data_IF_801973718317
#
_entry.id   IF_801973718317
#
_cell.length_a   1.000
_cell.length_b   1.000
_cell.length_c   1.000
_cell.angle_alpha   90.00
_cell.angle_beta   90.00
_cell.angle_gamma   90.00
#
_symmetry.space_group_name_H-M   'P 1'
#
loop_
_entity.id
_entity.type
_entity.pdbx_description
1 polymer ?
#
# COMPACT_ATOMS: atom_id res chain seq x y z
N UNK A 1 93.17 32.22 -26.04
CA UNK A 1 92.67 30.33 -26.07
C UNK A 1 92.27 29.85 -24.95
N UNK A 2 91.30 29.32 -24.03
CA UNK A 2 90.14 29.28 -24.37
C UNK A 2 90.08 27.96 -24.04
N UNK A 3 89.88 27.65 -22.59
CA UNK A 3 89.67 26.38 -22.38
C UNK A 3 88.44 26.43 -21.45
N UNK A 4 86.82 25.97 -22.24
CA UNK A 4 85.48 25.89 -21.02
C UNK A 4 85.02 24.54 -21.26
N UNK A 5 85.46 23.95 -19.97
CA UNK A 5 84.83 22.88 -19.33
C UNK A 5 83.48 23.54 -18.61
N UNK A 6 82.18 22.89 -18.52
CA UNK A 6 81.17 23.01 -17.62
C UNK A 6 81.63 22.24 -16.68
N UNK A 7 80.74 23.28 -15.02
CA UNK A 7 80.93 22.44 -14.16
C UNK A 7 79.57 21.40 -14.02
N UNK A 8 79.64 20.03 -13.26
CA UNK A 8 79.12 18.89 -12.99
C UNK A 8 77.54 19.55 -12.53
N UNK A 9 76.41 18.96 -13.70
CA UNK A 9 75.15 18.70 -13.25
C UNK A 9 74.80 17.82 -12.08
N UNK A 10 75.60 17.13 -11.93
CA UNK A 10 74.97 15.96 -10.99
C UNK A 10 74.87 15.85 -9.48
N UNK A 11 75.74 17.23 -8.88
CA UNK A 11 75.91 17.66 -7.76
C UNK A 11 74.60 18.85 -7.51
N UNK A 12 74.47 19.26 -8.09
CA UNK A 12 72.96 20.41 -7.94
C UNK A 12 71.69 19.26 -7.90
N UNK A 13 71.59 18.06 -8.72
CA UNK A 13 70.27 17.66 -8.68
C UNK A 13 70.61 16.34 -7.33
N UNK A 14 71.38 16.06 -7.10
CA UNK A 14 71.72 15.08 -5.83
C UNK A 14 71.04 16.44 -4.21
N UNK A 15 71.22 17.46 -4.56
CA UNK A 15 71.18 17.96 -3.45
C UNK A 15 69.59 18.54 -3.28
N UNK A 16 68.89 19.02 -4.70
CA UNK A 16 67.71 19.12 -5.11
C UNK A 16 66.78 17.56 -4.34
N UNK A 17 66.66 16.65 -4.43
CA UNK A 17 66.91 15.33 -4.25
C UNK A 17 66.62 15.18 -2.59
N UNK A 18 67.29 15.70 -1.71
CA UNK A 18 67.79 15.97 -0.80
C UNK A 18 66.56 16.65 0.17
N UNK A 19 66.35 18.31 -0.75
CA UNK A 19 65.51 18.87 -0.07
C UNK A 19 64.09 18.53 -0.22
N UNK A 20 63.73 17.80 -1.18
CA UNK A 20 62.37 17.51 -1.11
C UNK A 20 61.99 16.39 -0.13
N UNK A 21 62.39 16.28 1.09
CA UNK A 21 61.61 15.63 2.28
C UNK A 21 61.75 16.53 3.08
N UNK A 22 61.24 17.74 2.97
CA UNK A 22 60.77 18.75 4.19
C UNK A 22 59.08 18.23 4.20
N UNK A 23 59.07 17.76 5.47
CA UNK A 23 57.17 17.34 5.77
C UNK A 23 56.83 18.50 6.05
N UNK A 24 55.79 18.97 5.19
CA UNK A 24 54.82 19.68 6.03
C UNK A 24 53.35 19.01 5.53
N UNK A 25 52.55 18.21 6.14
CA UNK A 25 51.57 17.74 5.83
C UNK A 25 51.94 15.30 6.79
N UNK A 26 51.58 15.23 7.13
CA UNK A 26 51.37 13.99 7.93
C UNK A 26 51.46 13.01 6.90
N UNK A 27 52.28 12.71 5.75
CA UNK A 27 51.88 11.40 4.63
C UNK A 27 52.72 10.37 4.96
N UNK A 28 52.00 9.23 5.64
CA UNK A 28 52.60 8.06 5.67
C UNK A 28 53.54 7.56 4.48
N UNK A 29 54.63 7.16 5.32
CA UNK A 29 55.61 6.69 4.04
C UNK A 29 54.65 5.73 2.96
N UNK A 30 55.09 5.77 1.89
CA UNK A 30 54.15 4.70 0.69
C UNK A 30 54.37 3.06 1.24
N UNK A 31 55.54 2.78 1.64
CA UNK A 31 55.64 1.57 1.92
C UNK A 31 55.07 1.12 3.36
N UNK A 32 54.02 2.09 4.34
CA UNK A 32 53.23 2.13 4.94
C UNK A 32 51.93 1.44 4.31
N UNK A 33 51.70 2.84 3.31
CA UNK A 33 50.58 2.61 2.78
C UNK A 33 50.15 1.37 1.93
N UNK A 34 50.88 1.04 1.76
CA UNK A 34 50.75 -0.70 0.86
C UNK A 34 51.05 -1.93 1.14
N UNK A 35 50.70 -1.96 2.97
CA UNK A 35 51.07 -2.74 4.18
C UNK A 35 49.44 -3.22 3.94
N UNK A 36 49.37 -4.77 4.12
CA UNK A 36 47.71 -5.46 3.92
C UNK A 36 47.36 -4.86 5.61
N UNK A 37 48.07 -4.35 6.66
CA UNK A 37 47.33 -4.07 7.36
C UNK A 37 46.66 -2.49 7.75
N UNK A 38 47.34 -2.32 7.23
CA UNK A 38 46.86 -0.59 6.46
C UNK A 38 45.58 -0.20 5.51
N UNK A 39 46.04 -1.26 4.89
CA UNK A 39 44.92 -1.03 4.02
C UNK A 39 43.53 -1.68 4.99
N UNK A 40 43.56 -2.57 5.59
CA UNK A 40 42.26 -2.96 5.93
C UNK A 40 41.83 -2.34 7.47
N UNK A 41 42.78 -1.40 8.29
CA UNK A 41 42.07 -0.02 9.05
C UNK A 41 41.64 0.54 8.18
N UNK A 42 41.99 1.37 6.80
CA UNK A 42 41.61 2.49 5.75
C UNK A 42 40.14 1.43 5.39
N UNK A 43 39.93 0.58 4.99
CA UNK A 43 38.17 -0.11 4.82
C UNK A 43 37.67 0.25 5.60
N UNK A 44 37.77 -0.39 6.64
CA UNK A 44 37.48 -0.31 8.40
C UNK A 44 37.03 1.26 8.51
N UNK A 45 37.16 1.99 7.98
CA UNK A 45 37.29 3.47 8.79
C UNK A 45 36.49 3.87 7.61
N UNK A 46 36.89 3.51 6.19
CA UNK A 46 35.69 4.07 5.12
C UNK A 46 34.62 3.69 5.26
N UNK A 47 34.24 2.19 5.34
CA UNK A 47 33.04 1.02 5.83
C UNK A 47 32.23 1.88 6.50
N UNK A 48 32.98 2.43 7.99
CA UNK A 48 32.56 2.69 9.57
C UNK A 48 31.60 4.02 8.89
N UNK A 49 32.36 5.19 8.00
CA UNK A 49 31.97 6.27 7.80
C UNK A 49 30.68 6.33 6.74
N UNK A 50 30.98 5.57 5.88
CA UNK A 50 29.56 5.23 4.75
C UNK A 50 28.38 4.42 5.76
N UNK A 51 28.66 4.05 6.59
CA UNK A 51 27.32 3.15 7.79
C UNK A 51 27.04 4.30 8.35
N UNK A 52 27.82 5.43 9.11
CA UNK A 52 27.24 6.49 9.49
C UNK A 52 26.80 7.18 8.74
N UNK A 53 27.22 7.46 7.39
CA UNK A 53 26.25 8.63 6.39
C UNK A 53 24.92 8.15 6.24
N UNK A 54 25.03 6.43 5.88
CA UNK A 54 24.05 5.88 5.08
C UNK A 54 23.07 5.83 6.47
N UNK A 55 23.60 5.65 7.93
CA UNK A 55 22.04 5.92 9.34
C UNK A 55 21.86 7.54 8.91
N UNK A 56 22.83 8.56 9.19
CA UNK A 56 22.43 9.64 9.06
C UNK A 56 21.37 10.27 7.76
N UNK A 57 21.26 9.58 6.92
CA UNK A 57 20.14 9.62 5.11
C UNK A 57 19.29 8.67 6.08
N UNK A 58 19.40 8.20 6.69
CA UNK A 58 18.32 6.58 7.01
C UNK A 58 17.48 7.27 8.18
N UNK A 59 18.32 8.54 9.08
CA UNK A 59 16.69 9.50 9.24
C UNK A 59 16.41 10.55 8.59
N UNK A 60 16.48 10.94 7.38
CA UNK A 60 16.11 11.51 6.38
C UNK A 60 14.93 10.79 5.61
N UNK A 61 15.24 9.74 5.36
CA UNK A 61 14.28 8.53 5.13
C UNK A 61 13.26 7.95 5.98
N UNK A 62 12.26 8.81 6.05
CA UNK A 62 11.28 7.76 6.98
C UNK A 62 10.73 6.58 6.75
N UNK A 63 11.41 5.03 7.73
CA UNK A 63 11.26 4.35 7.62
C UNK A 63 9.61 3.78 7.17
N UNK A 64 9.41 2.62 6.93
CA UNK A 64 8.13 1.62 6.69
C UNK A 64 7.71 1.47 7.99
N UNK A 65 6.45 1.62 8.29
CA UNK A 65 5.82 1.38 9.48
C UNK A 65 5.97 -0.28 9.88
N UNK A 66 6.17 -0.76 9.07
CA UNK A 66 5.93 -2.28 9.36
C UNK A 66 7.19 -3.14 9.68
N UNK A 67 8.32 -1.93 9.51
CA UNK A 67 9.83 -2.53 10.28
C UNK A 67 9.58 -2.30 11.36
N UNK A 68 8.91 -1.25 12.28
CA UNK A 68 8.70 -0.72 13.86
C UNK A 68 8.20 -1.90 14.52
N UNK A 69 8.80 -2.62 15.56
CA UNK A 69 8.37 -3.13 16.69
C UNK A 69 6.91 -2.82 17.10
N UNK A 70 5.96 -3.19 17.56
CA UNK A 70 4.58 -3.14 17.61
C UNK A 70 4.56 -1.48 19.13
N UNK A 71 5.73 -1.98 19.71
CA UNK A 71 5.13 -0.96 20.80
C UNK A 71 5.84 0.44 20.78
N UNK A 72 6.88 0.32 19.30
CA UNK A 72 7.17 1.88 18.99
C UNK A 72 6.18 2.52 17.63
N UNK A 73 5.73 1.53 17.16
CA UNK A 73 4.69 1.80 15.71
C UNK A 73 3.53 2.39 16.72
N UNK A 74 3.08 2.01 17.81
CA UNK A 74 1.98 2.94 19.16
C UNK A 74 2.27 4.54 19.26
N UNK A 75 3.70 4.71 19.56
CA UNK A 75 4.53 6.01 19.71
C UNK A 75 4.82 6.55 18.48
N UNK A 76 5.04 6.07 17.33
CA UNK A 76 4.74 6.92 16.11
C UNK A 76 3.33 7.03 15.57
N UNK A 77 2.55 6.62 16.41
CA UNK A 77 1.23 6.96 15.87
C UNK A 77 0.53 8.47 15.79
N UNK A 78 1.33 9.32 16.58
CA UNK A 78 1.09 10.40 17.20
C UNK A 78 1.48 11.47 16.18
N UNK A 79 2.63 11.33 15.28
CA UNK A 79 3.36 12.37 15.04
C UNK A 79 3.80 12.08 13.70
N UNK A 80 3.24 11.31 12.61
CA UNK A 80 3.10 11.42 11.24
C UNK A 80 2.08 11.47 10.44
N UNK A 81 2.29 13.30 10.28
CA UNK A 81 1.17 13.53 9.02
C UNK A 81 0.43 13.13 8.08
N UNK A 82 0.31 11.63 8.31
CA UNK A 82 -1.02 11.00 8.17
C UNK A 82 -2.66 11.27 8.70
N UNK A 83 -2.19 12.07 9.72
CA UNK A 83 -3.45 11.91 10.37
C UNK A 83 -3.99 13.09 10.22
N UNK A 84 -3.41 14.08 9.67
CA UNK A 84 -3.86 15.99 9.36
C UNK A 84 -5.66 15.38 8.10
N UNK A 85 -4.34 14.61 7.49
CA UNK A 85 -5.63 13.71 6.13
C UNK A 85 -6.90 13.20 6.87
N UNK A 86 -6.68 12.29 7.90
CA UNK A 86 -7.65 11.67 8.65
C UNK A 86 -8.37 12.34 9.77
N UNK A 87 -7.75 13.28 10.14
CA UNK A 87 -8.95 14.62 10.91
C UNK A 87 -10.52 15.25 10.09
N UNK A 88 -10.73 14.65 9.29
CA UNK A 88 -12.14 15.05 8.52
C UNK A 88 -13.11 14.13 8.26
N UNK A 89 -11.82 12.85 8.81
CA UNK A 89 -12.80 11.89 8.64
C UNK A 89 -13.10 11.39 9.89
N UNK A 90 -14.65 11.22 9.88
CA UNK A 90 -15.97 10.89 11.29
C UNK A 90 -15.01 9.72 11.87
N UNK A 91 -15.24 10.03 13.33
CA UNK A 91 -14.82 9.06 14.25
C UNK A 91 -15.34 7.23 14.12
N UNK A 92 -16.55 7.45 13.41
CA UNK A 92 -17.16 6.03 13.41
C UNK A 92 -16.29 5.43 12.34
N UNK A 93 -16.09 6.27 10.98
CA UNK A 93 -15.36 5.38 10.00
C UNK A 93 -13.82 5.30 10.23
N UNK A 94 -13.12 5.83 11.43
CA UNK A 94 -11.48 5.46 11.90
C UNK A 94 -12.19 4.11 12.76
N UNK A 95 -12.83 3.75 13.20
CA UNK A 95 -12.97 2.49 14.04
C UNK A 95 -13.36 1.32 13.42
N UNK A 96 -13.97 1.61 12.02
CA UNK A 96 -14.09 -0.35 10.90
C UNK A 96 -12.64 -0.29 10.10
N UNK A 97 -11.91 0.98 10.52
CA UNK A 97 -11.11 0.93 9.29
C UNK A 97 -9.25 0.95 10.36
N UNK A 98 -9.29 -0.10 11.05
CA UNK A 98 -7.95 -0.09 12.06
C UNK A 98 -6.75 -0.52 11.06
N UNK A 99 -6.39 -0.96 9.84
CA UNK A 99 -5.91 -1.05 8.72
C UNK A 99 -6.20 -1.00 7.21
N UNK A 100 -6.53 0.20 6.73
CA UNK A 100 -7.18 0.15 5.52
C UNK A 100 -5.97 0.01 4.39
N UNK A 101 -4.78 0.62 4.77
CA UNK A 101 -3.25 0.46 3.89
C UNK A 101 -2.87 -1.23 3.96
N UNK A 102 -3.66 -1.96 4.95
CA UNK A 102 -2.85 -3.05 5.44
C UNK A 102 -3.30 -4.22 4.47
N UNK A 103 -5.02 -3.70 4.25
CA UNK A 103 -6.11 -4.89 3.61
C UNK A 103 -5.53 -4.55 2.39
N UNK A 104 -5.68 -3.44 1.81
CA UNK A 104 -5.25 -3.41 0.33
C UNK A 104 -4.21 -3.56 -0.04
N UNK A 105 -3.09 -3.48 0.49
CA UNK A 105 -1.74 -4.29 0.64
C UNK A 105 -2.06 -6.04 0.20
N UNK A 106 -2.80 -6.03 1.33
CA UNK A 106 -2.69 -7.73 1.25
C UNK A 106 -3.87 -8.21 -0.27
N UNK A 107 -4.73 -7.33 -0.96
CA UNK A 107 -5.76 -7.67 -1.43
C UNK A 107 -4.76 -7.44 -2.71
N UNK A 108 -3.59 -6.39 -3.12
CA UNK A 108 -2.63 -6.29 -4.14
C UNK A 108 -2.13 -7.27 -4.40
N UNK A 109 -1.42 -7.64 -3.11
CA UNK A 109 -0.71 -9.15 -2.86
C UNK A 109 -1.21 -10.49 -3.79
N UNK A 110 -3.00 -10.31 -3.03
CA UNK A 110 -3.44 -11.20 -3.52
C UNK A 110 -3.47 -11.95 -4.67
N UNK A 111 -3.91 -10.64 -5.63
CA UNK A 111 -3.98 -10.68 -7.15
C UNK A 111 -2.13 -10.57 -8.11
N UNK A 112 -1.53 -10.21 -7.01
CA UNK A 112 -0.22 -9.87 -8.17
C UNK A 112 0.51 -11.51 -7.67
N UNK A 113 0.77 -12.15 -7.06
CA UNK A 113 1.67 -13.29 -6.56
C UNK A 113 1.31 -14.27 -7.14
N UNK A 114 -0.33 -14.63 -7.67
CA UNK A 114 -0.34 -15.78 -8.87
C UNK A 114 -0.36 -15.70 -10.32
N UNK A 115 0.11 -14.74 -10.50
CA UNK A 115 0.40 -14.17 -11.42
C UNK A 115 1.84 -13.87 -11.51
N UNK A 116 2.38 -14.04 -10.94
CA UNK A 116 4.02 -13.67 -10.81
C UNK A 116 4.39 -15.17 -10.62
N UNK A 117 3.69 -15.75 -9.84
CA UNK A 117 3.95 -17.50 -9.87
C UNK A 117 3.67 -18.07 -11.11
N UNK A 118 2.86 -17.60 -11.99
CA UNK A 118 2.36 -18.33 -13.19
C UNK A 118 3.27 -17.40 -14.76
N UNK A 119 3.40 -16.33 -14.36
CA UNK A 119 4.76 -15.89 -15.22
C UNK A 119 6.39 -15.95 -15.03
N UNK A 120 6.77 -16.42 -14.05
CA UNK A 120 7.85 -16.69 -13.44
C UNK A 120 8.05 -18.03 -13.36
N UNK A 121 7.27 -18.94 -13.20
CA UNK A 121 7.14 -20.65 -13.34
C UNK A 121 7.05 -20.47 -15.21
N UNK A 122 6.54 -20.32 -15.53
CA UNK A 122 6.14 -20.06 -17.06
C UNK A 122 7.84 -20.07 -17.68
N UNK A 123 8.57 -18.88 -17.30
CA UNK A 123 9.66 -18.59 -17.92
C UNK A 123 10.46 -19.32 -17.67
N UNK A 124 10.29 -19.76 -16.16
CA UNK A 124 11.64 -20.67 -15.71
C UNK A 124 11.40 -22.04 -16.48
N UNK A 125 10.15 -22.73 -16.88
CA UNK A 125 9.87 -23.61 -17.71
C UNK A 125 10.04 -24.06 -19.23
N UNK A 126 10.09 -22.63 -19.61
CA UNK A 126 10.40 -22.30 -21.20
C UNK A 126 11.80 -21.87 -21.41
N UNK A 127 12.74 -21.27 -20.34
CA UNK A 127 14.40 -21.04 -19.71
C UNK A 127 15.13 -22.29 -20.22
N UNK A 128 14.10 -23.83 -19.36
CA UNK A 128 15.05 -24.85 -18.85
C UNK A 128 14.89 -25.78 -20.48
N UNK A 129 13.37 -25.28 -21.06
CA UNK A 129 13.62 -26.73 -22.07
C UNK A 129 14.28 -25.82 -23.16
N UNK A 130 14.08 -24.60 -23.78
CA UNK A 130 15.33 -24.16 -24.72
C UNK A 130 17.02 -24.53 -24.34
N UNK A 131 17.65 -24.26 -23.25
CA UNK A 131 18.48 -24.76 -22.52
C UNK A 131 18.85 -26.45 -22.96
N UNK A 132 17.69 -27.10 -22.90
CA UNK A 132 17.95 -28.33 -23.05
C UNK A 132 17.85 -28.78 -24.21
N UNK A 133 17.32 -28.33 -25.38
CA UNK A 133 17.18 -28.30 -26.87
C UNK A 133 19.18 -27.81 -26.81
N UNK A 134 19.24 -26.37 -27.09
CA UNK A 134 20.17 -25.93 -27.37
C UNK A 134 21.57 -26.50 -26.92
N UNK A 135 21.79 -26.79 -25.34
CA UNK A 135 23.09 -27.73 -24.24
C UNK A 135 22.63 -28.84 -24.41
N UNK A 136 23.07 -29.87 -24.85
CA UNK A 136 22.69 -31.24 -24.75
C UNK A 136 23.29 -31.47 -23.69
N UNK A 137 24.46 -31.72 -23.42
CA UNK A 137 25.32 -31.90 -22.75
C UNK A 137 25.25 -32.03 -20.91
N UNK A 138 24.40 -30.92 -20.42
CA UNK A 138 24.36 -30.47 -19.37
C UNK A 138 23.75 -31.79 -18.59
N UNK A 139 24.06 -31.69 -17.09
CA UNK A 139 23.14 -32.69 -15.98
C UNK A 139 21.52 -32.75 -16.40
N UNK A 140 20.90 -33.71 -16.91
CA UNK A 140 19.76 -34.32 -16.77
C UNK A 140 18.97 -33.93 -15.45
N UNK A 141 19.86 -33.95 -14.17
CA UNK A 141 19.44 -33.72 -12.75
C UNK A 141 18.74 -32.46 -12.63
N UNK A 142 19.79 -31.33 -13.00
CA UNK A 142 19.90 -30.11 -13.12
C UNK A 142 18.56 -29.35 -13.63
N UNK A 143 18.29 -29.82 -14.70
CA UNK A 143 17.20 -29.34 -16.01
C UNK A 143 15.70 -30.00 -14.90
N UNK A 144 16.13 -31.45 -14.41
CA UNK A 144 14.99 -31.70 -13.87
C UNK A 144 14.45 -30.95 -12.74
N UNK A 145 15.48 -30.88 -11.38
CA UNK A 145 15.53 -29.90 -10.58
C UNK A 145 14.61 -28.19 -11.26
N UNK A 146 15.30 -28.00 -12.32
CA UNK A 146 14.70 -26.74 -12.76
C UNK A 146 13.36 -26.66 -13.05
N UNK A 147 12.88 -27.66 -14.06
CA UNK A 147 11.96 -27.71 -14.39
C UNK A 147 10.58 -28.11 -13.17
N UNK A 148 11.15 -29.10 -12.14
CA UNK A 148 10.30 -29.22 -11.21
C UNK A 148 9.63 -27.87 -10.57
N UNK A 149 11.29 -26.87 -10.30
CA UNK A 149 10.55 -25.54 -9.68
C UNK A 149 9.25 -24.79 -10.42
N UNK A 150 9.99 -24.89 -11.54
CA UNK A 150 9.01 -23.91 -12.79
C UNK A 150 7.73 -24.41 -12.81
N UNK A 151 7.83 -25.75 -12.73
CA UNK A 151 6.42 -26.47 -12.57
C UNK A 151 5.19 -26.04 -10.99
N UNK A 152 6.12 -26.27 -10.02
CA UNK A 152 5.38 -25.98 -8.49
C UNK A 152 5.31 -24.84 -8.63
N UNK A 153 5.75 -23.49 -9.37
CA UNK A 153 5.55 -22.28 -9.31
C UNK A 153 4.73 -22.28 -9.83
N UNK A 154 4.15 -22.86 -11.50
CA UNK A 154 2.78 -22.85 -12.32
C UNK A 154 2.05 -23.19 -11.68
N UNK A 155 1.58 -24.46 -11.12
CA UNK A 155 0.85 -24.98 -10.13
C UNK A 155 0.40 -23.93 -9.11
N UNK A 156 1.47 -23.28 -7.83
CA UNK A 156 0.51 -22.53 -7.21
C UNK A 156 -0.18 -21.13 -7.79
N UNK A 157 0.88 -21.03 -8.98
CA UNK A 157 -0.16 -19.34 -9.55
C UNK A 157 -1.36 -19.50 -9.84
N UNK A 158 -1.49 -20.96 -10.78
CA UNK A 158 -2.87 -21.54 -10.44
C UNK A 158 -3.77 -22.14 -9.78
N UNK A 159 -3.46 -22.76 -8.45
CA UNK A 159 -4.07 -22.81 -7.05
C UNK A 159 -4.65 -21.11 -6.11
N UNK A 160 -3.52 -20.34 -6.22
CA UNK A 160 -3.37 -19.72 -5.57
C UNK A 160 -4.79 -18.32 -6.41
N UNK A 161 -4.70 -18.65 -7.26
CA UNK A 161 -5.97 -17.87 -8.87
C UNK A 161 -6.93 -18.52 -8.35
N UNK A 162 -7.50 -19.88 -8.16
CA UNK A 162 -8.66 -20.07 -8.09
C UNK A 162 -9.13 -20.04 -6.37
N UNK A 163 -8.19 -20.33 -5.33
CA UNK A 163 -8.44 -20.05 -4.30
C UNK A 163 -8.28 -19.26 -3.76
N UNK A 164 -9.14 -18.89 -2.39
CA UNK A 164 -8.68 -17.46 -1.74
C UNK A 164 -7.60 -17.96 -0.47
N UNK A 165 -6.52 -17.84 -0.89
CA UNK A 165 -5.44 -18.38 0.27
C UNK A 165 -5.00 -16.99 1.28
N UNK A 166 -4.83 -17.00 2.66
CA UNK A 166 -4.50 -15.84 3.48
C UNK A 166 -3.14 -15.30 2.40
N UNK A 167 -3.35 -13.96 2.20
CA UNK A 167 -2.60 -13.06 1.59
C UNK A 167 -0.96 -13.92 1.93
N UNK A 168 -0.95 -13.54 3.27
CA UNK A 168 0.50 -14.28 4.15
C UNK A 168 1.02 -15.23 3.87
N UNK A 169 0.38 -16.16 3.67
CA UNK A 169 1.00 -17.56 3.30
C UNK A 169 1.44 -17.28 1.93
N UNK A 170 0.62 -16.87 0.98
CA UNK A 170 1.07 -16.72 -0.77
C UNK A 170 2.31 -15.87 -0.69
N UNK A 171 2.49 -14.48 0.08
CA UNK A 171 4.01 -13.76 0.32
C UNK A 171 4.79 -14.77 0.77
N UNK A 172 4.58 -15.55 2.07
CA UNK A 172 5.88 -16.36 2.34
C UNK A 172 6.43 -17.54 0.73
N UNK A 173 5.48 -18.15 0.47
CA UNK A 173 5.30 -19.01 -0.49
C UNK A 173 6.42 -18.34 -1.56
N UNK A 174 6.30 -17.54 -1.62
CA UNK A 174 6.37 -16.90 -2.97
C UNK A 174 8.39 -16.13 -2.72
N UNK A 175 8.21 -15.75 -1.11
CA UNK A 175 9.32 -15.45 -0.92
C UNK A 175 10.36 -16.59 -0.85
N UNK A 176 10.14 -17.47 -0.24
CA UNK A 176 10.82 -19.29 0.19
C UNK A 176 11.31 -19.46 -1.45
N UNK A 177 10.27 -19.85 -2.49
CA UNK A 177 10.27 -19.99 -4.11
C UNK A 177 11.19 -19.30 -4.64
N UNK A 178 11.13 -17.82 -4.57
CA UNK A 178 12.06 -16.90 -5.58
C UNK A 178 14.00 -17.56 -4.42
N UNK A 179 13.82 -17.21 -3.13
CA UNK A 179 15.40 -17.98 -2.89
C UNK A 179 16.15 -19.26 -3.20
N UNK A 180 14.81 -20.01 -3.35
CA UNK A 180 14.78 -21.81 -4.07
C UNK A 180 15.46 -21.63 -5.46
N UNK A 181 14.95 -20.70 -6.37
CA UNK A 181 15.30 -20.35 -7.51
C UNK A 181 16.91 -19.48 -7.74
N UNK A 182 17.17 -18.75 -6.90
CA UNK A 182 18.58 -18.01 -6.72
C UNK A 182 19.37 -18.51 -6.44
N UNK A 183 19.18 -19.85 -5.26
CA UNK A 183 20.04 -20.70 -4.73
C UNK A 183 20.19 -21.90 -5.90
N UNK A 184 19.38 -22.12 -6.77
CA UNK A 184 19.74 -23.39 -7.86
C UNK A 184 20.00 -22.32 -9.08
N UNK A 185 20.18 -21.45 -9.07
CA UNK A 185 21.21 -20.54 -9.90
C UNK A 185 22.43 -20.30 -9.59
N UNK A 186 22.64 -20.37 -8.23
CA UNK A 186 24.20 -20.35 -7.79
C UNK A 186 24.69 -21.67 -8.17
N UNK A 187 23.95 -23.03 -8.00
CA UNK A 187 24.27 -24.14 -7.99
C UNK A 187 24.75 -24.29 -9.53
N UNK A 188 23.88 -23.62 -10.64
CA UNK A 188 24.09 -24.11 -12.26
C UNK A 188 25.46 -23.16 -12.16
N UNK A 189 25.77 -22.09 -12.00
CA UNK A 189 26.49 -21.30 -11.88
C UNK A 189 28.10 -22.35 -11.89
N UNK A 190 28.38 -22.92 -10.64
CA UNK A 190 29.50 -23.42 -10.03
C UNK A 190 29.31 -24.68 -10.75
N UNK A 191 28.14 -25.47 -11.19
CA UNK A 191 28.82 -27.04 -11.61
C UNK A 191 28.81 -26.82 -13.18
N UNK A 192 28.41 -25.45 -13.91
CA UNK A 192 28.81 -25.61 -15.31
C UNK A 192 30.61 -24.11 -15.20
N UNK A 193 30.78 -23.90 -14.04
CA UNK A 193 31.89 -23.23 -13.99
C UNK A 193 31.86 -21.84 -15.00
N UNK A 194 30.26 -21.42 -15.06
CA UNK A 194 30.08 -20.03 -15.85
C UNK A 194 29.19 -19.01 -15.04
N UNK A 195 29.56 -18.05 -14.78
CA UNK A 195 29.18 -17.22 -14.07
C UNK A 195 27.72 -15.71 -14.67
N UNK A 196 27.40 -16.47 -15.73
CA UNK A 196 25.75 -16.07 -17.08
C UNK A 196 24.85 -16.27 -15.69
N UNK A 197 24.94 -17.38 -14.56
CA UNK A 197 23.98 -17.79 -14.11
C UNK A 197 24.06 -16.95 -12.82
N UNK A 198 25.18 -16.43 -12.40
CA UNK A 198 24.87 -15.69 -11.32
C UNK A 198 23.97 -14.37 -12.00
N UNK A 199 24.24 -13.77 -12.83
CA UNK A 199 23.68 -12.67 -13.50
C UNK A 199 22.17 -12.89 -13.09
N UNK A 200 21.76 -13.88 -13.42
CA UNK A 200 20.23 -14.27 -13.51
C UNK A 200 19.97 -14.34 -12.01
N UNK A 201 20.74 -14.68 -11.14
CA UNK A 201 20.19 -14.74 -9.46
C UNK A 201 20.19 -13.19 -9.39
N UNK A 202 20.95 -12.41 -9.69
CA UNK A 202 21.43 -11.04 -8.87
C UNK A 202 19.67 -10.45 -9.57
N UNK A 203 19.31 -11.08 -10.74
CA UNK A 203 18.43 -10.27 -11.19
C UNK A 203 16.98 -10.64 -10.95
N UNK A 204 16.80 -11.98 -10.21
CA UNK A 204 15.64 -12.53 -9.60
C UNK A 204 15.66 -11.86 -8.12
N UNK A 205 16.75 -11.75 -7.71
CA UNK A 205 16.88 -10.37 -6.49
C UNK A 205 16.07 -9.59 -6.13
N UNK A 206 16.69 -8.88 -7.27
CA UNK A 206 15.94 -7.47 -7.47
C UNK A 206 14.33 -7.51 -7.32
N UNK A 207 14.10 -8.42 -8.40
CA UNK A 207 12.52 -8.18 -8.56
C UNK A 207 11.53 -8.93 -7.41
N UNK A 208 12.36 -9.96 -7.33
CA UNK A 208 11.76 -10.80 -5.63
C UNK A 208 11.40 -9.83 -4.40
N UNK A 209 11.68 -8.83 -3.78
CA UNK A 209 11.23 -7.98 -2.70
C UNK A 209 10.06 -7.41 -3.15
N UNK A 210 10.01 -6.66 -4.30
CA UNK A 210 8.68 -5.73 -4.87
C UNK A 210 8.12 -6.41 -4.77
N UNK A 211 7.58 -7.82 -5.62
CA UNK A 211 6.54 -8.97 -5.78
C UNK A 211 5.86 -9.28 -4.41
N UNK A 212 6.21 -9.57 -3.49
CA UNK A 212 6.62 -10.02 -1.84
C UNK A 212 5.48 -8.86 -1.21
N UNK A 213 5.80 -7.44 -1.32
CA UNK A 213 4.91 -6.57 -0.64
C UNK A 213 5.05 -6.35 0.67
N UNK A 214 6.28 -7.35 1.40
CA UNK A 214 6.89 -7.38 2.85
C UNK A 214 7.87 -7.40 3.17
N UNK A 215 8.29 -6.08 3.98
CA UNK A 215 9.79 -6.32 4.57
C UNK A 215 10.38 -7.41 4.98
N UNK A 216 9.58 -7.99 6.20
CA UNK A 216 10.33 -9.11 7.04
C UNK A 216 10.74 -10.14 6.07
N UNK A 217 9.52 -10.75 5.06
CA UNK A 217 10.15 -12.37 4.65
C UNK A 217 11.01 -11.70 3.78
N UNK A 218 11.32 -10.75 2.46
CA UNK A 218 12.27 -10.05 2.03
C UNK A 218 13.87 -9.85 2.15
N UNK A 219 13.71 -9.39 3.74
CA UNK A 219 15.51 -9.30 4.35
C UNK A 219 15.59 -10.75 4.14
N UNK A 220 14.84 -11.52 4.98
CA UNK A 220 15.26 -12.87 5.43
C UNK A 220 15.56 -13.68 4.39
N UNK A 221 15.16 -13.65 3.07
CA UNK A 221 16.04 -14.30 2.01
C UNK A 221 16.80 -14.02 1.38
N UNK A 222 16.38 -12.10 1.29
CA UNK A 222 17.66 -11.00 0.82
C UNK A 222 19.19 -11.32 1.03
N UNK A 223 19.28 -11.58 2.27
CA UNK A 223 20.35 -11.99 3.02
C UNK A 223 20.90 -13.46 2.69
N UNK A 224 20.42 -14.71 2.38
CA UNK A 224 20.05 -15.51 2.53
C UNK A 224 20.77 -15.71 0.66
N UNK A 225 20.09 -15.13 0.15
CA UNK A 225 20.62 -14.92 -1.02
C UNK A 225 22.37 -13.89 -1.68
N UNK A 226 22.00 -13.23 -0.72
CA UNK A 226 23.26 -12.37 -0.93
C UNK A 226 24.50 -13.38 -0.31
N UNK A 227 24.04 -14.49 0.61
CA UNK A 227 25.48 -14.94 1.21
C UNK A 227 25.26 -16.44 -0.16
N UNK A 228 24.35 -16.58 -0.79
CA UNK A 228 24.50 -17.63 -1.44
C UNK A 228 25.26 -17.44 -2.88
N UNK A 229 24.91 -16.44 -3.57
CA UNK A 229 25.83 -15.47 -4.67
C UNK A 229 27.40 -15.18 -4.16
N UNK A 230 27.32 -14.74 -2.83
CA UNK A 230 29.35 -14.47 -2.56
C UNK A 230 29.85 -15.78 -2.47
N UNK A 231 29.02 -16.85 -1.94
CA UNK A 231 29.94 -18.24 -1.73
C UNK A 231 30.01 -19.08 -3.12
N UNK A 232 28.83 -18.26 -3.87
CA UNK A 232 28.78 -19.08 -5.06
C UNK A 232 30.16 -18.48 -6.71
N UNK A 233 30.16 -16.85 -6.06
CA UNK A 233 31.43 -16.42 -6.41
C UNK A 233 32.76 -16.85 -6.26
N UNK A 234 33.00 -16.46 -4.77
CA UNK A 234 34.17 -17.57 -4.66
C UNK A 234 35.08 -18.52 -5.08
N UNK A 235 34.28 -19.64 -5.10
CA UNK A 235 33.95 -20.97 -5.71
C UNK A 235 34.64 -20.79 -6.91
N UNK A 236 34.01 -19.85 -7.63
CA UNK A 236 34.00 -19.78 -9.29
C UNK A 236 35.57 -19.13 -10.12
N UNK A 237 36.23 -18.69 -9.49
CA UNK A 237 37.80 -18.48 -9.67
C UNK A 237 38.04 -17.47 -11.09
N UNK A 238 37.09 -17.31 -11.77
CA UNK A 238 36.50 -16.49 -13.28
C UNK A 238 36.60 -15.45 -13.24
N UNK A 239 36.32 -14.72 -11.77
CA UNK A 239 36.09 -12.89 -11.80
C UNK A 239 36.68 -13.17 -10.29
N UNK A 240 36.67 -11.82 -10.68
CA UNK A 240 36.98 -11.04 -8.70
C UNK A 240 35.98 -11.47 -8.13
N UNK A 241 36.00 -12.16 -6.83
CA UNK A 241 35.14 -12.46 -5.79
C UNK A 241 34.21 -10.93 -5.68
N UNK A 242 35.08 -9.98 -4.98
CA UNK A 242 34.76 -8.93 -4.77
C UNK A 242 33.85 -7.76 -5.58
N UNK A 243 33.72 -8.73 -6.69
CA UNK A 243 32.39 -8.11 -7.62
C UNK A 243 31.45 -8.28 -7.31
N UNK A 244 31.54 -9.92 -7.04
CA UNK A 244 29.66 -10.47 -7.29
C UNK A 244 29.09 -10.33 -5.83
N UNK A 245 30.34 -9.94 -4.60
CA UNK A 245 29.68 -9.37 -3.62
C UNK A 245 28.85 -7.73 -3.49
N UNK A 246 29.99 -7.47 -4.35
CA UNK A 246 29.55 -5.81 -4.32
C UNK A 246 28.25 -5.78 -5.41
N UNK A 247 27.84 -6.88 -6.43
CA UNK A 247 26.78 -7.10 -7.60
C UNK A 247 25.57 -7.27 -6.85
N UNK A 248 25.62 -8.26 -5.39
CA UNK A 248 24.86 -8.61 -4.95
C UNK A 248 24.32 -7.91 -3.78
N UNK A 249 25.08 -7.23 -3.44
CA UNK A 249 24.70 -5.99 -2.38
C UNK A 249 23.77 -4.82 -2.99
N UNK A 250 24.20 -4.42 -4.39
CA UNK A 250 23.66 -3.36 -5.21
C UNK A 250 22.47 -4.05 -5.28
N UNK A 251 22.35 -5.51 -6.03
CA UNK A 251 20.60 -5.98 -6.42
C UNK A 251 19.92 -5.83 -4.85
N UNK A 252 20.20 -6.42 -3.39
CA UNK A 252 19.57 -6.34 -2.43
C UNK A 252 19.20 -4.85 -2.09
N UNK A 253 19.61 -3.23 -2.18
CA UNK A 253 19.45 -2.21 -2.06
C UNK A 253 18.41 -2.12 -3.37
N UNK A 254 18.44 -2.40 -4.56
CA UNK A 254 17.58 -2.03 -5.47
C UNK A 254 16.96 -2.62 -5.53
N UNK A 255 16.68 -3.75 -4.93
CA UNK A 255 15.26 -4.57 -4.58
C UNK A 255 14.45 -3.83 -3.21
N UNK A 256 15.23 -3.18 -2.57
CA UNK A 256 14.40 -2.79 -1.41
C UNK A 256 14.20 -1.50 -1.64
N UNK A 257 14.84 -0.72 -2.56
CA UNK A 257 14.33 0.84 -3.18
C UNK A 257 12.80 0.21 -4.13
N UNK A 258 12.89 -0.54 -4.89
CA UNK A 258 12.08 -0.88 -5.66
C UNK A 258 10.35 -1.20 -4.72
N UNK A 259 10.41 -2.43 -3.54
CA UNK A 259 9.54 -2.68 -2.67
C UNK A 259 8.93 -1.49 -1.80
N UNK A 260 9.89 -0.35 -1.85
CA UNK A 260 9.50 0.59 -1.24
C UNK A 260 9.00 1.44 -2.01
N UNK A 261 9.38 1.69 -3.66
CA UNK A 261 8.20 2.34 -4.19
C UNK A 261 6.92 2.31 -4.46
N UNK A 262 6.99 0.97 -4.53
CA UNK A 262 5.77 -0.21 -4.60
C UNK A 262 4.95 -0.07 -3.40
N UNK A 263 5.54 0.26 -2.12
CA UNK A 263 5.03 0.07 -0.96
C UNK A 263 3.66 1.91 -0.86
N UNK A 264 4.49 2.59 -1.51
CA UNK A 264 4.53 4.15 -1.17
C UNK A 264 3.61 4.51 -1.99
N UNK A 265 3.58 4.17 -3.46
CA UNK A 265 2.71 4.01 -4.58
C UNK A 265 1.21 3.11 -4.34
N UNK A 266 1.37 1.93 -3.47
CA UNK A 266 -0.04 1.29 -3.20
C UNK A 266 -0.66 2.67 -2.45
N UNK A 267 0.31 2.98 -0.92
CA UNK A 267 -0.34 3.44 0.02
C UNK A 267 -0.73 4.59 -0.38
N UNK A 268 -0.63 5.52 -1.77
CA UNK A 268 -1.09 6.61 -1.94
C UNK A 268 -2.42 6.79 -2.94
N UNK A 269 -2.56 5.53 -3.81
CA UNK A 269 -4.09 4.79 -3.98
C UNK A 269 -4.42 4.64 -3.03
N UNK A 270 -4.35 4.23 -1.79
CA UNK A 270 -5.52 4.14 -0.71
C UNK A 270 -5.50 4.74 -0.03
N UNK A 271 -5.29 6.11 -0.10
CA UNK A 271 -4.81 7.54 0.53
C UNK A 271 -6.10 8.00 -0.38
N UNK A 272 -6.11 8.17 -1.57
CA UNK A 272 -6.86 8.61 -2.72
C UNK A 272 -8.44 8.20 -2.66
N UNK A 273 -8.29 6.96 -2.75
CA UNK A 273 -9.96 6.18 -2.90
C UNK A 273 -9.98 6.63 -1.17
N UNK A 274 -9.63 6.42 -0.14
CA UNK A 274 -10.50 6.86 0.88
C UNK A 274 -10.78 8.32 1.07
N UNK A 275 -10.02 9.37 0.62
CA UNK A 275 -10.71 10.85 0.15
C UNK A 275 -11.87 10.57 -0.54
N UNK A 276 -12.07 10.13 -1.22
CA UNK A 276 -12.85 10.14 -2.82
C UNK A 276 -13.87 9.39 -2.15
N UNK A 277 -13.89 8.27 -1.33
CA UNK A 277 -15.01 7.87 -0.48
C UNK A 277 -15.70 8.69 0.05
N UNK A 278 -15.21 9.04 1.20
CA UNK A 278 -15.44 10.35 2.11
C UNK A 278 -15.96 11.33 1.62
N UNK A 279 -15.49 11.86 0.48
CA UNK A 279 -16.12 13.02 0.20
C UNK A 279 -17.19 12.63 -0.86
N UNK A 280 -17.48 11.17 -1.17
CA UNK A 280 -18.54 10.40 -1.54
C UNK A 280 -19.51 9.74 -0.70
N UNK A 281 -19.57 10.18 0.31
CA UNK A 281 -20.09 9.77 1.50
C UNK A 281 -21.04 10.69 2.67
N UNK A 282 -20.28 12.04 2.18
CA UNK A 282 -21.31 13.25 2.44
C UNK A 282 -21.68 14.13 1.45
N UNK A 283 -23.21 14.61 1.70
CA UNK A 283 -23.47 15.39 0.60
C UNK A 283 -23.10 16.89 0.90
N UNK A 284 -23.06 17.72 -0.34
CA UNK A 284 -21.92 18.77 0.62
C UNK A 284 -23.02 20.03 0.38
N UNK A 285 -24.21 19.67 -0.08
CA UNK A 285 -25.39 21.36 -0.02
C UNK A 285 -26.27 20.86 1.35
N UNK A 286 -26.16 19.34 2.30
CA UNK A 286 -26.89 19.32 3.05
C UNK A 286 -25.93 19.13 4.62
N UNK A 287 -24.65 18.69 4.02
CA UNK A 287 -23.99 17.79 5.21
C UNK A 287 -24.09 16.27 5.56
N UNK A 288 -25.15 15.94 5.13
CA UNK A 288 -25.80 14.52 5.56
C UNK A 288 -24.99 13.55 4.80
N UNK A 289 -25.06 12.21 5.14
CA UNK A 289 -24.77 11.24 4.43
C UNK A 289 -24.83 11.05 2.69
N UNK A 290 -24.35 10.93 2.31
CA UNK A 290 -24.99 10.25 0.85
C UNK A 290 -26.02 8.91 0.93
N UNK A 291 -26.44 8.79 0.03
CA UNK A 291 -26.85 7.24 -0.46
C UNK A 291 -25.67 6.18 -0.53
N UNK A 292 -24.41 6.14 -0.54
CA UNK A 292 -23.50 5.65 -0.41
C UNK A 292 -22.49 5.66 0.78
N UNK A 293 -23.13 6.49 1.74
CA UNK A 293 -22.11 6.48 3.00
C UNK A 293 -23.17 6.11 4.07
N UNK A 294 -24.68 5.88 3.93
CA UNK A 294 -25.40 5.77 4.40
C UNK A 294 -25.50 3.97 4.29
N UNK A 295 -25.29 3.48 2.86
CA UNK A 295 -24.93 2.33 2.99
C UNK A 295 -23.74 1.34 3.03
N UNK A 296 -23.04 2.32 3.30
CA UNK A 296 -21.27 1.87 4.07
C UNK A 296 -21.58 1.76 5.29
N UNK A 297 -22.57 2.39 6.03
CA UNK A 297 -22.51 2.74 8.01
C UNK A 297 -23.56 1.51 7.91
N UNK A 298 -24.54 1.53 7.38
CA UNK A 298 -26.03 0.61 7.67
C UNK A 298 -25.77 -0.57 8.50
N UNK A 299 -24.97 -1.54 7.83
CA UNK A 299 -24.40 -2.84 8.27
C UNK A 299 -24.03 -3.30 9.71
N UNK A 300 -23.16 -1.85 9.98
CA UNK A 300 -22.51 -1.54 11.31
C UNK A 300 -23.84 -1.38 12.19
N UNK A 301 -24.80 -0.79 11.87
CA UNK A 301 -25.94 -0.35 12.60
C UNK A 301 -27.02 -1.43 12.77
N UNK A 302 -26.91 -2.19 11.89
CA UNK A 302 -27.94 -3.90 11.57
C UNK A 302 -26.94 -5.03 12.22
N UNK A 303 -25.68 -4.90 12.69
CA UNK A 303 -24.82 -5.88 13.47
C UNK A 303 -25.38 -5.05 14.95
N UNK A 304 -25.12 -4.07 15.38
CA UNK A 304 -25.55 -3.74 16.53
C UNK A 304 -27.24 -4.09 17.28
N UNK A 305 -28.19 -4.10 16.25
CA UNK A 305 -29.18 -4.12 16.63
C UNK A 305 -29.48 -5.84 16.66
N UNK A 306 -28.92 -6.66 15.77
CA UNK A 306 -28.56 -8.51 16.04
C UNK A 306 -28.43 -8.61 17.32
N UNK A 307 -27.18 -8.10 17.79
CA UNK A 307 -26.88 -8.86 19.18
C UNK A 307 -27.92 -8.00 20.13
N UNK A 308 -28.20 -7.12 20.05
CA UNK A 308 -29.49 -7.00 21.28
C UNK A 308 -31.00 -7.53 20.76
N UNK A 309 -31.27 -7.87 19.70
CA UNK A 309 -32.96 -8.78 19.44
C UNK A 309 -33.54 -7.74 19.22
N UNK A 310 -33.24 -6.47 18.83
CA UNK A 310 -33.85 -5.59 18.54
C UNK A 310 -34.11 -4.98 17.12
N UNK A 311 -34.95 -4.30 16.36
CA UNK A 311 -35.56 -3.69 15.22
C UNK A 311 -34.87 -3.18 14.03
N UNK A 312 -34.37 -2.73 12.92
CA UNK A 312 -34.26 -1.70 12.72
C UNK A 312 -35.17 -0.64 11.81
N UNK A 313 -35.36 0.30 11.60
CA UNK A 313 -36.77 1.20 12.07
C UNK A 313 -36.05 1.99 10.54
N UNK A 314 -36.71 2.60 9.32
CA UNK A 314 -36.25 3.28 8.28
C UNK A 314 -37.63 3.80 7.80
N UNK A 315 -37.15 5.25 7.94
CA UNK A 315 -38.11 6.45 7.06
C UNK A 315 -37.44 6.80 6.00
N UNK A 316 -38.34 7.05 4.35
CA UNK A 316 -37.80 7.69 3.76
C UNK A 316 -38.94 9.33 3.81
N UNK A 317 -38.60 10.16 3.65
CA UNK A 317 -38.99 11.28 3.30
C UNK A 317 -38.59 12.53 1.94
N UNK A 318 -39.74 12.30 1.33
CA UNK A 318 -39.54 13.08 0.34
C UNK A 318 -40.39 14.31 0.06
N UNK A 319 -39.64 15.50 -0.31
CA UNK A 319 -39.93 16.64 -0.68
C UNK A 319 -41.12 17.22 -1.79
N UNK A 320 -42.25 17.40 -1.41
CA UNK A 320 -43.60 17.66 -2.29
C UNK A 320 -42.91 18.94 -3.34
N UNK A 321 -43.13 18.77 -4.60
CA UNK A 321 -43.48 20.16 -5.59
C UNK A 321 -42.06 20.34 -5.51
N UNK A 322 -40.65 19.90 -5.49
CA UNK A 322 -39.16 20.63 -5.31
C UNK A 322 -39.27 20.88 -6.78
N UNK A 323 -39.35 20.08 -8.15
CA UNK A 323 -39.30 20.13 -9.27
C UNK A 323 -39.87 21.16 -9.58
N UNK A 324 -41.38 21.30 -9.37
CA UNK A 324 -41.59 22.99 -9.74
C UNK A 324 -41.41 24.28 -9.40
N UNK A 325 -40.83 23.93 -7.94
CA UNK A 325 -40.23 25.27 -7.12
C UNK A 325 -38.84 25.19 -8.33
N UNK A 326 -38.29 24.55 -8.71
CA UNK A 326 -37.03 24.12 -9.36
C UNK A 326 -36.96 25.26 -10.86
N UNK A 327 -37.90 25.01 -11.58
CA UNK A 327 -38.51 25.77 -12.44
C UNK A 327 -39.07 27.10 -12.46
N UNK A 328 -40.08 27.32 -11.42
CA UNK A 328 -40.43 28.33 -11.31
C UNK A 328 -39.17 29.57 -10.42
N UNK A 329 -38.72 29.10 -9.50
CA UNK A 329 -37.60 30.06 -8.93
C UNK A 329 -35.85 29.70 -9.05
N UNK A 330 -35.71 28.75 -9.99
CA UNK A 330 -34.29 28.18 -10.05
C UNK A 330 -34.00 27.18 -9.65
N UNK A 331 -32.47 26.74 -10.00
CA UNK A 331 -31.93 24.99 -9.27
C UNK A 331 -31.20 25.83 -7.90
N UNK A 332 -30.98 26.91 -8.16
CA UNK A 332 -30.10 27.70 -6.72
C UNK A 332 -31.16 28.07 -5.47
N UNK A 333 -32.43 28.56 -5.99
CA UNK A 333 -33.46 28.24 -4.64
C UNK A 333 -33.67 27.10 -4.32
N UNK A 334 -34.08 25.79 -4.93
CA UNK A 334 -34.31 24.21 -4.66
C UNK A 334 -33.15 24.16 -3.86
N UNK A 335 -31.93 24.47 -4.36
CA UNK A 335 -30.82 23.79 -3.23
C UNK A 335 -30.93 24.12 -1.97
N UNK A 336 -31.66 25.59 -1.46
CA UNK A 336 -31.89 26.27 -0.40
C UNK A 336 -33.42 25.30 0.45
N UNK A 337 -34.07 25.00 -0.45
CA UNK A 337 -35.25 24.28 0.19
C UNK A 337 -34.42 23.12 0.64
N UNK A 338 -33.79 22.54 -0.18
CA UNK A 338 -33.09 21.37 0.30
C UNK A 338 -32.59 21.01 1.20
N UNK A 339 -32.10 22.21 1.55
CA UNK A 339 -30.63 22.62 2.86
C UNK A 339 -31.91 22.54 3.92
N UNK A 340 -32.89 23.33 3.77
CA UNK A 340 -33.65 23.57 4.83
C UNK A 340 -34.74 22.48 5.53
N UNK A 341 -34.73 21.42 4.73
CA UNK A 341 -35.60 20.04 5.00
C UNK A 341 -34.64 19.14 5.28
N UNK A 342 -32.88 19.30 4.87
CA UNK A 342 -32.34 18.30 5.46
C UNK A 342 -31.87 18.90 6.98
N UNK A 343 -32.19 20.36 7.55
CA UNK A 343 -31.90 20.59 8.82
C UNK A 343 -32.67 20.06 9.67
N UNK A 344 -34.35 20.18 8.82
CA UNK A 344 -34.81 19.65 9.73
C UNK A 344 -35.09 18.61 10.39
N UNK A 345 -35.17 17.80 8.78
CA UNK A 345 -34.94 15.96 9.02
C UNK A 345 -34.06 16.00 10.10
N UNK A 346 -32.85 16.02 10.40
CA UNK A 346 -31.74 16.22 11.01
C UNK A 346 -31.88 16.58 12.46
N UNK A 347 -32.98 17.59 12.77
CA UNK A 347 -33.20 18.32 14.12
C UNK A 347 -34.25 17.32 15.21
N UNK A 348 -35.44 16.29 13.79
CA UNK A 348 -35.67 15.30 14.70
C UNK A 348 -35.23 14.10 15.06
N UNK A 349 -34.03 13.80 14.15
CA UNK A 349 -33.13 12.18 14.29
C UNK A 349 -32.87 12.39 15.58
N UNK A 350 -33.13 11.03 16.12
CA UNK A 350 -32.90 10.67 17.32
C UNK A 350 -31.19 10.29 17.59
N UNK A 351 -30.51 10.26 18.55
CA UNK A 351 -29.07 10.42 18.92
C UNK A 351 -28.44 8.82 18.42
N UNK A 352 -27.90 9.05 16.94
CA UNK A 352 -27.34 7.59 16.70
C UNK A 352 -28.16 6.96 15.32
N UNK A 353 -28.93 7.29 15.24
CA UNK A 353 -29.64 7.58 13.31
C UNK A 353 -28.75 7.93 12.18
N UNK A 354 -28.26 7.19 11.30
CA UNK A 354 -27.69 7.63 10.48
C UNK A 354 -29.26 8.42 9.65
N UNK A 355 -28.77 9.52 8.97
CA UNK A 355 -29.63 10.15 8.16
C UNK A 355 -28.63 11.14 7.20
N UNK A 356 -29.19 10.38 5.39
CA UNK A 356 -28.64 10.84 4.63
C UNK A 356 -29.94 11.47 3.58
N UNK A 357 -28.84 12.40 2.53
CA UNK A 357 -29.58 12.42 1.64
C UNK A 357 -29.53 11.61 0.30
N UNK A 358 -30.55 11.00 0.31
CA UNK A 358 -30.89 9.58 -0.21
C UNK A 358 -30.82 9.22 -2.10
N UNK A 359 -31.62 10.26 -2.32
CA UNK A 359 -31.94 10.82 -4.29
C UNK A 359 -32.24 12.38 -4.11
N UNK A 360 -32.21 12.73 -5.04
CA UNK A 360 -32.43 14.57 -5.31
C UNK A 360 -32.74 15.15 -4.24
N UNK A 361 -34.34 14.96 -4.07
CA UNK A 361 -35.21 15.71 -3.14
C UNK A 361 -35.79 14.45 -1.92
N UNK A 362 -35.00 13.58 -2.00
CA UNK A 362 -35.56 11.96 -1.26
C UNK A 362 -34.52 12.25 0.29
N UNK A 363 -34.69 12.10 1.13
CA UNK A 363 -33.88 11.86 2.50
C UNK A 363 -34.97 10.78 2.91
N UNK A 364 -32.74 9.78 3.91
CA UNK A 364 -33.63 8.57 4.46
C UNK A 364 -32.80 8.44 5.93
N UNK A 365 -33.61 8.47 6.43
CA UNK A 365 -33.54 8.48 8.20
C UNK A 365 -33.58 6.77 8.79
N UNK A 366 -32.32 6.27 9.06
CA UNK A 366 -32.00 4.26 9.12
C UNK A 366 -31.53 4.62 10.93
N UNK A 367 -32.31 3.84 12.01
CA UNK A 367 -32.41 4.22 13.14
C UNK A 367 -32.73 2.84 13.60
N UNK A 368 -32.24 3.04 15.38
CA UNK A 368 -32.68 1.57 16.16
C UNK A 368 -33.84 1.46 16.83
N UNK A 369 -34.77 0.67 16.39
CA UNK A 369 -36.22 0.10 17.17
C UNK A 369 -37.25 -0.18 16.14
N UNK A 370 -38.81 0.60 16.34
CA UNK A 370 -39.98 0.72 15.41
C UNK A 370 -39.50 2.30 15.19
N UNK A 371 -39.45 2.47 14.10
CA UNK A 371 -39.73 4.10 13.47
C UNK A 371 -41.06 4.60 13.76
N UNK A 372 -41.02 6.04 14.11
CA UNK A 372 -42.42 6.60 14.19
C UNK A 372 -43.06 6.44 13.46
N UNK A 373 -44.71 6.58 13.52
CA UNK A 373 -45.47 6.19 12.63
C UNK A 373 -45.20 7.82 11.60
N UNK A 374 -45.67 7.28 10.08
CA UNK A 374 -44.99 8.10 9.39
C UNK A 374 -46.29 9.64 9.12
N UNK A 375 -47.41 9.55 9.59
CA UNK A 375 -48.05 10.95 9.77
C UNK A 375 -47.46 11.56 10.66
N UNK A 376 -47.10 11.23 12.12
CA UNK A 376 -46.37 11.72 12.96
C UNK A 376 -45.39 12.28 12.66
N UNK A 377 -44.17 11.65 12.50
CA UNK A 377 -42.89 11.69 11.65
C UNK A 377 -42.91 13.68 10.55
N UNK A 378 -43.97 13.08 9.51
CA UNK A 378 -44.61 13.91 8.55
C UNK A 378 -44.77 15.49 9.61
N UNK A 379 -45.90 15.40 10.51
CA UNK A 379 -46.33 16.33 10.54
C UNK A 379 -45.23 16.75 11.59
N UNK A 380 -43.94 16.32 12.13
CA UNK A 380 -43.46 16.81 12.94
C UNK A 380 -42.39 17.51 12.28
N UNK A 381 -41.55 16.89 10.89
CA UNK A 381 -41.25 17.21 9.87
C UNK A 381 -41.61 18.84 9.50
N UNK A 382 -43.26 18.78 9.09
CA UNK A 382 -43.63 19.91 8.18
C UNK A 382 -43.21 20.90 9.72
N UNK A 383 -43.36 20.65 10.42
CA UNK A 383 -43.10 21.71 11.68
C UNK A 383 -41.87 22.35 11.78
N UNK A 384 -40.84 21.67 12.02
CA UNK A 384 -39.50 21.73 11.74
C UNK A 384 -39.12 22.49 10.36
N UNK A 385 -40.06 22.39 9.19
CA UNK A 385 -39.64 23.07 7.95
C UNK A 385 -40.15 24.31 8.15
N UNK A 386 -41.65 24.71 8.52
CA UNK A 386 -41.82 26.00 9.06
C UNK A 386 -41.02 26.40 10.17
N UNK A 387 -40.66 26.70 10.67
CA UNK A 387 -39.42 26.68 12.06
C UNK A 387 -38.01 27.42 10.96
N UNK A 388 -37.74 26.89 9.69
CA UNK A 388 -36.78 27.41 8.82
C UNK A 388 -37.24 28.57 8.00
N UNK A 389 -38.44 29.12 8.34
CA UNK A 389 -38.67 30.25 7.40
C UNK A 389 -38.89 30.07 5.84
N UNK A 390 -38.46 28.67 5.07
CA UNK A 390 -38.38 28.33 3.92
C UNK A 390 -40.06 28.12 3.26
N UNK A 391 -40.11 29.15 2.27
CA UNK A 391 -41.68 28.75 1.80
C UNK A 391 -41.54 27.98 0.29
N UNK A 392 -41.89 27.43 -0.49
CA UNK A 392 -42.48 27.24 -1.98
C UNK A 392 -42.86 28.44 -2.48
N UNK A 393 -42.44 29.83 -2.68
CA UNK A 393 -43.12 30.88 -2.88
C UNK A 393 -44.03 31.59 -2.13
N UNK A 394 -45.36 31.03 -2.33
CA UNK A 394 -46.34 31.54 -1.28
C UNK A 394 -47.04 30.40 -0.27
N UNK A 395 -46.60 29.10 -0.74
CA UNK A 395 -47.20 27.66 -0.29
C UNK A 395 -45.78 27.87 0.75
N UNK A 396 -46.67 26.91 1.76
CA UNK A 396 -45.30 25.92 2.78
C UNK A 396 -44.99 24.96 2.32
N UNK A 397 -43.30 24.78 2.20
CA UNK A 397 -42.71 23.48 2.05
C UNK A 397 -43.47 22.52 2.63
N UNK A 398 -43.68 21.00 1.85
CA UNK A 398 -44.54 20.02 2.82
C UNK A 398 -43.76 18.67 2.09
N UNK A 399 -43.83 17.71 3.01
CA UNK A 399 -43.09 16.42 2.67
C UNK A 399 -43.87 15.10 3.01
N UNK A 400 -43.65 14.45 1.82
CA UNK A 400 -44.31 12.75 2.27
C UNK A 400 -43.50 12.11 2.85
N UNK A 401 -44.17 11.24 3.81
CA UNK A 401 -43.41 10.30 4.74
C UNK A 401 -43.82 8.59 4.60
N UNK A 402 -43.06 7.60 3.94
CA UNK A 402 -42.82 6.16 4.16
C UNK A 402 -42.02 5.60 5.32
N UNK A 403 -42.38 4.44 6.68
CA UNK A 403 -41.81 4.10 7.31
C UNK A 403 -41.75 2.68 7.58
N UNK A 404 -41.20 2.05 7.72
CA UNK A 404 -41.27 0.81 8.05
C UNK A 404 -40.07 0.45 8.86
N UNK A 405 -40.43 -0.95 9.85
CA UNK A 405 -39.27 -1.83 10.59
C UNK A 405 -39.19 -2.93 10.41
N UNK A 406 -38.15 -3.82 10.17
CA UNK A 406 -37.40 -5.46 10.14
C UNK A 406 -36.49 -5.72 10.94
N UNK A 407 -36.84 -6.88 10.76
CA UNK A 407 -36.06 -7.75 11.69
C UNK A 407 -34.53 -7.77 11.03
N UNK A 408 -32.96 -7.46 11.31
CA UNK A 408 -31.68 -7.94 10.74
C UNK A 408 -31.15 -8.71 10.40
N UNK A 409 -31.79 -9.75 10.52
CA UNK A 409 -31.74 -11.40 10.53
C UNK A 409 -32.69 -11.79 9.30
N UNK A 410 -33.48 -11.41 9.14
CA UNK A 410 -34.90 -11.92 8.02
C UNK A 410 -34.78 -10.64 6.97
N UNK A 411 -34.47 -9.48 7.13
CA UNK A 411 -34.67 -8.14 6.05
C UNK A 411 -33.55 -7.59 5.52
N UNK A 412 -33.39 -7.37 4.51
CA UNK A 412 -32.13 -6.87 4.36
C UNK A 412 -32.82 -4.89 4.01
N UNK A 413 -31.82 -4.23 4.09
CA UNK A 413 -32.20 -2.48 4.24
C UNK A 413 -32.93 -2.50 2.84
N UNK A 414 -32.62 -2.99 1.64
CA UNK A 414 -33.18 -2.68 0.45
C UNK A 414 -34.46 -3.26 0.16
N UNK A 415 -34.99 -4.45 1.12
CA UNK A 415 -36.18 -4.70 1.46
C UNK A 415 -36.55 -3.79 2.19
N UNK A 416 -36.34 -3.01 3.49
CA UNK A 416 -37.34 -1.75 4.06
C UNK A 416 -37.29 -0.28 3.23
N UNK A 417 -36.20 -0.31 2.15
CA UNK A 417 -36.12 0.52 1.17
C UNK A 417 -37.49 0.36 0.15
N UNK A 418 -37.79 -0.63 -0.05
CA UNK A 418 -38.62 -0.87 -1.26
C UNK A 418 -40.28 -0.72 -0.48
N UNK A 419 -40.32 -1.09 1.09
CA UNK A 419 -41.80 -0.89 1.57
C UNK A 419 -41.80 0.17 2.16
N UNK A 420 -40.72 1.00 2.34
CA UNK A 420 -41.23 2.55 2.77
C UNK A 420 -41.57 3.27 1.17
N UNK A 421 -40.39 3.19 0.46
CA UNK A 421 -41.06 4.04 -0.79
C UNK A 421 -42.63 3.55 -1.40
N UNK A 422 -42.94 1.91 -1.29
CA UNK A 422 -44.37 2.32 -1.73
C UNK A 422 -45.39 2.27 -1.22
N UNK A 423 -45.08 2.83 0.16
CA UNK A 423 -46.17 3.89 1.23
C UNK A 423 -45.96 5.64 0.99
N UNK A 424 -44.69 5.92 0.23
CA UNK A 424 -44.93 6.96 -0.85
C UNK A 424 -45.61 7.63 -1.85
N UNK A 425 -45.67 6.21 -2.89
CA UNK A 425 -46.28 6.37 -3.72
C UNK A 425 -48.08 6.23 -3.42
N UNK A 426 -48.71 6.09 -2.36
CA UNK A 426 -49.72 5.76 -1.96
C UNK A 426 -50.42 6.98 -1.73
N UNK A 427 -51.36 7.23 -2.21
CA UNK A 427 -51.88 8.47 -1.69
C UNK A 427 -52.48 8.61 -0.07
N UNK A 428 -51.98 9.91 0.65
CA UNK A 428 -51.76 10.11 1.87
C UNK A 428 -52.67 10.78 1.88
#
# INVERSE_FOLDING_TARGET
MGSREAPDGDAVTSAIMSAANVDTGILLPQATLSQPWFLLIAVVVALNTIIYLGLTFAKLVPWPAQVHPRRVRALLHETISKDTVMRDIPRSARRSADHPYREMRMQAAQQTIPLAFGLTGGLVVAVTFINAIFSPGGSLLSRAVAAVIGIVMLVLGLTFGRQSAPAIVMVWAWTAIACLLVLKLCWDAVEASNPVALTYAVVAMIISPAISMSWGPSIVTGLINLMGITAAGLVLEAVDTPRWFLAATAALIAGFVLLQIRINSTDSLTLEQLKSNVLASTDPLTGLLTRNGLLTLAPSLSAAVERTGGKVGLSLVDINDLARANNDYGTAFGDSVIAAVGRAVTSIAQRGDLVSRWDGDCFLVLGIGEPENAPALKARIDEAIALTGVTLGKSPVTVSVGSTAGDPTTSTIDDLIRLSSAQLEAPQ
#
